data_IF_777754833704
#
_entry.id   IF_777754833704
#
_cell.length_a   1.000
_cell.length_b   1.000
_cell.length_c   1.000
_cell.angle_alpha   90.00
_cell.angle_beta   90.00
_cell.angle_gamma   90.00
#
_symmetry.space_group_name_H-M   'P 1'
#
loop_
_entity.id
_entity.type
_entity.pdbx_description
1 polymer ?
#
# COMPACT_ATOMS: atom_id res chain seq x y z
N UNK A 1 63.78 -41.17 -21.38
CA UNK A 1 63.59 -39.70 -20.49
C UNK A 1 63.73 -39.85 -19.03
N UNK A 2 64.81 -38.44 -19.05
CA UNK A 2 64.88 -38.04 -17.32
C UNK A 2 63.74 -38.32 -16.21
N UNK A 3 63.91 -38.62 -15.11
CA UNK A 3 62.79 -38.91 -14.42
C UNK A 3 61.70 -37.38 -14.16
N UNK A 4 62.95 -36.54 -13.82
CA UNK A 4 62.66 -35.30 -13.72
C UNK A 4 60.73 -34.87 -14.20
N UNK A 5 61.49 -34.96 -15.59
CA UNK A 5 60.28 -34.53 -16.88
C UNK A 5 59.13 -35.63 -16.92
N UNK A 6 59.41 -36.55 -16.77
CA UNK A 6 58.19 -37.39 -16.36
C UNK A 6 57.57 -36.93 -15.55
N UNK A 7 57.88 -37.17 -14.25
CA UNK A 7 56.93 -36.25 -13.08
C UNK A 7 56.54 -34.97 -13.20
N UNK A 8 57.23 -34.03 -13.70
CA UNK A 8 56.64 -32.87 -14.56
C UNK A 8 55.19 -32.84 -15.40
N UNK A 9 55.50 -33.73 -16.08
CA UNK A 9 54.95 -33.67 -17.21
C UNK A 9 53.36 -34.57 -16.56
N UNK A 10 53.77 -35.61 -16.03
CA UNK A 10 52.01 -36.29 -14.86
C UNK A 10 51.45 -35.42 -14.35
N UNK A 11 52.25 -34.56 -13.34
CA UNK A 11 52.01 -33.86 -12.54
C UNK A 11 50.87 -32.49 -13.27
N UNK A 12 51.66 -32.13 -14.32
CA UNK A 12 50.96 -31.51 -15.61
C UNK A 12 49.72 -31.81 -15.86
N UNK A 13 49.34 -33.19 -16.25
CA UNK A 13 48.58 -33.40 -17.26
C UNK A 13 47.66 -33.80 -16.22
N UNK A 14 47.94 -34.28 -14.61
CA UNK A 14 47.07 -34.60 -13.45
C UNK A 14 46.15 -33.17 -13.10
N UNK A 15 46.77 -31.59 -13.19
CA UNK A 15 46.57 -30.34 -12.97
C UNK A 15 45.28 -30.33 -14.07
N UNK A 16 45.78 -30.64 -15.35
CA UNK A 16 44.88 -30.18 -16.45
C UNK A 16 43.83 -30.95 -16.37
N UNK A 17 43.74 -32.45 -16.06
CA UNK A 17 42.45 -33.11 -15.88
C UNK A 17 41.39 -32.63 -14.48
N UNK A 18 42.34 -32.53 -13.78
CA UNK A 18 41.48 -31.85 -12.04
C UNK A 18 40.69 -30.45 -13.07
N UNK A 19 41.32 -29.92 -13.42
CA UNK A 19 40.91 -28.26 -14.02
C UNK A 19 39.98 -28.33 -14.58
N UNK A 20 40.07 -29.65 -15.35
CA UNK A 20 38.78 -29.65 -16.53
C UNK A 20 37.54 -30.14 -16.51
N UNK A 21 37.98 -31.16 -14.77
CA UNK A 21 36.98 -31.93 -14.05
C UNK A 21 35.85 -30.67 -13.17
N UNK A 22 36.84 -29.93 -12.78
CA UNK A 22 36.26 -28.56 -12.17
C UNK A 22 34.95 -27.59 -12.98
N UNK A 23 36.30 -27.37 -14.14
CA UNK A 23 34.86 -26.84 -15.41
C UNK A 23 34.38 -27.72 -15.41
N UNK A 24 33.77 -28.81 -15.58
CA UNK A 24 32.77 -29.67 -16.05
C UNK A 24 31.56 -29.68 -14.83
N UNK A 25 31.97 -29.57 -13.47
CA UNK A 25 31.46 -29.64 -12.44
C UNK A 25 31.31 -28.10 -12.88
N UNK A 26 31.48 -26.86 -12.72
CA UNK A 26 30.86 -25.55 -12.37
C UNK A 26 29.86 -25.61 -13.61
N UNK A 27 30.08 -25.63 -15.06
CA UNK A 27 29.36 -25.58 -16.54
C UNK A 27 28.02 -26.58 -15.87
N UNK A 28 28.02 -27.91 -15.81
CA UNK A 28 26.88 -28.45 -14.81
C UNK A 28 26.35 -28.00 -13.76
N UNK A 29 26.37 -27.13 -12.63
CA UNK A 29 25.97 -26.61 -12.15
C UNK A 29 25.24 -25.10 -12.84
N UNK A 30 26.17 -24.43 -13.27
CA UNK A 30 25.56 -23.49 -13.71
C UNK A 30 24.48 -23.54 -15.14
N UNK A 31 24.20 -24.66 -16.02
CA UNK A 31 23.25 -25.10 -16.65
C UNK A 31 22.10 -25.97 -15.99
N UNK A 32 22.33 -26.26 -14.62
CA UNK A 32 21.43 -26.45 -13.67
C UNK A 32 20.51 -25.55 -13.34
N UNK A 33 21.33 -25.06 -12.68
CA UNK A 33 20.86 -23.74 -11.76
C UNK A 33 20.27 -22.69 -12.26
N UNK A 34 20.99 -22.22 -14.26
CA UNK A 34 20.21 -21.30 -14.74
C UNK A 34 18.71 -22.43 -15.35
N UNK A 35 18.72 -23.79 -15.62
CA UNK A 35 16.83 -24.45 -15.83
C UNK A 35 16.63 -24.36 -14.41
N UNK A 36 16.61 -24.60 -13.81
CA UNK A 36 15.78 -23.94 -12.36
C UNK A 36 15.06 -22.45 -12.37
N UNK A 37 16.77 -21.62 -12.42
CA UNK A 37 16.41 -20.36 -12.73
C UNK A 37 14.96 -20.07 -13.76
N UNK A 38 14.67 -20.54 -15.05
CA UNK A 38 14.37 -20.31 -15.98
C UNK A 38 12.99 -20.71 -15.58
N UNK A 39 12.63 -22.11 -15.31
CA UNK A 39 11.53 -22.66 -14.92
C UNK A 39 11.05 -22.10 -13.71
N UNK A 40 11.87 -21.34 -12.63
CA UNK A 40 10.66 -20.67 -11.50
C UNK A 40 10.32 -19.47 -12.19
N UNK A 41 11.42 -18.62 -13.48
CA UNK A 41 10.70 -17.65 -14.01
C UNK A 41 9.50 -17.79 -14.78
N UNK A 42 9.31 -18.98 -15.95
CA UNK A 42 7.87 -19.47 -16.24
C UNK A 42 6.71 -19.46 -16.13
N UNK A 43 7.02 -20.63 -14.52
CA UNK A 43 5.80 -20.86 -13.28
C UNK A 43 5.51 -19.49 -12.75
N UNK A 44 6.22 -18.90 -12.20
CA UNK A 44 6.09 -16.98 -11.75
C UNK A 44 5.05 -16.55 -12.79
N UNK A 45 5.63 -15.98 -14.14
CA UNK A 45 4.57 -15.72 -15.21
C UNK A 45 3.38 -16.47 -15.19
N UNK A 46 3.33 -17.85 -15.34
CA UNK A 46 2.03 -18.69 -15.24
C UNK A 46 1.25 -18.03 -13.89
N UNK A 47 1.70 -18.11 -13.01
CA UNK A 47 0.90 -17.63 -11.99
C UNK A 47 0.33 -16.28 -11.80
N UNK A 48 1.37 -15.32 -12.39
CA UNK A 48 0.77 -14.17 -12.48
C UNK A 48 -0.38 -13.81 -13.32
N UNK A 49 -0.48 -14.52 -14.65
CA UNK A 49 -1.45 -15.01 -15.34
C UNK A 49 -2.35 -15.36 -15.01
N UNK A 50 -2.19 -16.68 -14.12
CA UNK A 50 -3.69 -17.01 -13.56
C UNK A 50 -4.44 -15.44 -12.46
N UNK A 51 -3.20 -15.28 -12.04
CA UNK A 51 -3.92 -14.45 -10.78
C UNK A 51 -4.76 -13.16 -11.61
N UNK A 52 -4.11 -12.64 -13.13
CA UNK A 52 -5.42 -11.66 -13.63
C UNK A 52 -6.69 -12.20 -13.99
N UNK A 53 -6.56 -13.47 -14.28
CA UNK A 53 -7.90 -14.36 -14.62
C UNK A 53 -8.85 -14.28 -13.39
N UNK A 54 -8.10 -14.78 -12.30
CA UNK A 54 -9.11 -15.01 -11.12
C UNK A 54 -9.64 -13.76 -10.36
N UNK A 55 -8.53 -12.59 -10.65
CA UNK A 55 -8.97 -11.07 -10.31
C UNK A 55 -10.37 -10.44 -10.89
N UNK A 56 -10.37 -10.98 -12.57
CA UNK A 56 -11.28 -10.50 -13.29
C UNK A 56 -12.56 -11.16 -13.24
N UNK A 57 -12.40 -12.23 -11.91
CA UNK A 57 -13.60 -13.01 -11.55
C UNK A 57 -14.07 -12.73 -10.26
N UNK A 58 -13.54 -11.26 -9.79
CA UNK A 58 -13.59 -10.88 -8.29
C UNK A 58 -12.91 -11.87 -7.20
N UNK A 59 -12.48 -13.50 -7.47
CA UNK A 59 -11.61 -13.89 -6.51
C UNK A 59 -10.86 -13.33 -6.08
N UNK A 60 -10.52 -11.63 -5.28
CA UNK A 60 -9.68 -11.39 -4.43
C UNK A 60 -8.32 -12.30 -3.71
N UNK A 61 -9.29 -13.21 -2.70
CA UNK A 61 -8.13 -14.01 -1.99
C UNK A 61 -7.64 -14.96 -2.83
N UNK A 62 -7.96 -15.32 -3.60
CA UNK A 62 -7.20 -16.69 -4.48
C UNK A 62 -5.80 -15.80 -5.65
N UNK A 63 -6.27 -15.10 -5.80
CA UNK A 63 -5.31 -13.78 -6.96
C UNK A 63 -4.03 -13.64 -6.16
N UNK A 64 -4.63 -13.24 -4.20
CA UNK A 64 -3.82 -12.82 -3.51
C UNK A 64 -2.60 -13.34 -3.39
N UNK A 65 -3.16 -15.17 -2.59
CA UNK A 65 -2.79 -16.17 -2.98
C UNK A 65 -1.63 -17.06 -4.14
N UNK A 66 -2.54 -16.71 -5.09
CA UNK A 66 -1.59 -16.65 -6.41
C UNK A 66 -0.18 -16.06 -6.43
N UNK A 67 -0.08 -14.68 -6.10
CA UNK A 67 0.88 -13.93 -6.49
C UNK A 67 2.08 -13.84 -5.60
N UNK A 68 1.45 -14.17 -4.30
CA UNK A 68 2.60 -14.50 -3.07
C UNK A 68 2.92 -16.12 -3.57
N UNK A 69 2.86 -16.52 -4.05
CA UNK A 69 3.13 -18.10 -4.09
C UNK A 69 4.66 -17.73 -5.42
N UNK A 70 3.90 -16.85 -6.30
CA UNK A 70 4.67 -16.35 -7.92
C UNK A 70 6.55 -15.70 -6.83
N UNK A 71 5.71 -14.62 -5.81
CA UNK A 71 6.61 -13.93 -5.45
C UNK A 71 7.97 -14.57 -4.03
N UNK A 72 7.28 -15.85 -3.91
CA UNK A 72 7.85 -16.53 -3.19
C UNK A 72 9.23 -17.46 -3.78
N UNK A 73 8.95 -18.14 -4.91
CA UNK A 73 9.16 -18.79 -6.15
C UNK A 73 10.29 -18.48 -6.96
N UNK A 74 10.24 -17.07 -7.32
CA UNK A 74 10.68 -16.13 -7.97
C UNK A 74 10.59 -14.49 -7.92
N UNK A 75 11.27 -13.92 -6.58
CA UNK A 75 11.28 -12.71 -6.37
C UNK A 75 11.24 -11.59 -7.63
N UNK A 76 12.25 -11.97 -8.56
CA UNK A 76 12.54 -10.76 -9.52
C UNK A 76 11.64 -10.37 -10.71
N UNK A 77 10.16 -11.21 -10.42
CA UNK A 77 8.62 -11.41 -10.56
C UNK A 77 8.14 -9.98 -10.25
N UNK A 78 8.52 -9.62 -9.38
CA UNK A 78 8.08 -8.46 -7.91
C UNK A 78 7.99 -6.85 -9.30
N UNK A 79 8.57 -6.76 -10.04
CA UNK A 79 8.47 -5.63 -10.85
C UNK A 79 7.38 -5.97 -12.06
N UNK A 80 7.10 -7.26 -12.56
CA UNK A 80 6.16 -7.40 -13.24
C UNK A 80 4.47 -7.54 -12.54
N UNK A 81 4.64 -7.83 -11.47
CA UNK A 81 3.51 -7.64 -10.24
C UNK A 81 3.29 -6.65 -10.30
N UNK A 82 3.55 -5.77 -10.16
CA UNK A 82 3.65 -4.04 -9.49
C UNK A 82 2.77 -3.39 -10.69
N UNK A 83 3.81 -3.86 -11.83
CA UNK A 83 3.27 -3.23 -13.38
C UNK A 83 1.84 -4.16 -13.69
N UNK A 84 2.07 -4.87 -13.20
CA UNK A 84 0.55 -5.45 -13.56
C UNK A 84 -0.76 -5.78 -12.92
N UNK A 85 -0.78 -5.22 -11.89
CA UNK A 85 -1.87 -5.29 -10.94
C UNK A 85 -2.22 -3.39 -10.22
N UNK A 86 -0.86 -2.98 -10.17
CA UNK A 86 -1.01 -1.52 -10.11
C UNK A 86 -1.81 -1.22 -8.76
N UNK A 87 -3.42 -0.41 -9.16
CA UNK A 87 -4.34 0.19 -8.15
C UNK A 87 -4.66 -0.92 -6.86
N UNK A 88 -5.15 -2.47 -7.71
CA UNK A 88 -5.18 -3.51 -7.54
C UNK A 88 -4.73 -4.46 -6.68
N UNK A 89 -3.52 -4.00 -6.32
CA UNK A 89 -2.38 -4.13 -4.68
C UNK A 89 -3.10 -3.44 -3.70
N UNK A 90 -4.11 -2.79 -3.79
CA UNK A 90 -4.89 -1.78 -2.47
C UNK A 90 -5.62 -2.93 -1.59
N UNK A 91 -6.13 -3.92 -2.69
CA UNK A 91 -7.34 -5.01 -1.95
C UNK A 91 -5.89 -6.17 -1.48
N UNK A 92 -4.71 -6.11 -1.75
CA UNK A 92 -4.35 -7.67 -0.98
C UNK A 92 -2.45 -6.85 -0.62
N UNK A 93 -3.29 -7.09 1.02
CA UNK A 93 -1.93 -6.32 1.81
C UNK A 93 -1.14 -7.48 1.86
N UNK A 94 -1.34 -8.69 2.13
CA UNK A 94 -0.31 -9.72 2.01
C UNK A 94 0.65 -9.67 1.00
N UNK A 95 0.37 -9.28 -0.66
CA UNK A 95 1.32 -9.28 -1.52
C UNK A 95 1.92 -8.07 -1.46
N UNK A 96 1.09 -6.85 -0.95
CA UNK A 96 1.98 -5.55 -0.72
C UNK A 96 2.95 -6.00 0.79
N UNK A 97 3.02 -6.65 1.26
CA UNK A 97 4.09 -6.43 2.47
C UNK A 97 5.13 -7.47 1.77
N UNK A 98 4.83 -8.38 1.22
CA UNK A 98 5.75 -9.17 0.94
C UNK A 98 6.67 -8.21 -0.16
N UNK A 99 6.23 -7.19 -0.98
CA UNK A 99 7.10 -6.45 -1.36
C UNK A 99 7.46 -5.41 -1.42
N UNK A 100 7.69 -5.21 -0.36
CA UNK A 100 8.26 -3.82 0.79
C UNK A 100 9.03 -4.83 1.22
N UNK A 101 9.12 -6.06 1.80
CA UNK A 101 9.90 -6.65 2.62
C UNK A 101 11.22 -7.04 1.89
N UNK A 102 11.00 -7.45 0.14
CA UNK A 102 11.59 -7.99 -0.64
C UNK A 102 12.49 -6.44 -1.39
N UNK A 103 12.05 -5.20 -1.08
CA UNK A 103 12.36 -4.12 -1.49
C UNK A 103 13.58 -3.27 -0.45
N UNK A 104 12.76 -4.01 1.07
CA UNK A 104 13.78 -3.07 1.96
C UNK A 104 14.99 -4.40 2.08
N UNK A 105 15.26 -5.56 1.58
CA UNK A 105 16.02 -6.60 1.74
C UNK A 105 17.20 -6.12 0.37
N UNK A 106 16.49 -5.10 -0.69
CA UNK A 106 17.62 -4.94 -1.75
C UNK A 106 17.47 -6.21 -2.36
N UNK A 107 16.67 -7.52 -2.35
CA UNK A 107 16.71 -8.56 -3.12
C UNK A 107 16.27 -8.46 -4.99
N UNK A 108 15.11 -7.33 -4.84
CA UNK A 108 14.31 -6.55 -6.20
C UNK A 108 14.75 -5.41 -6.63
N UNK A 109 14.96 -5.15 -7.56
CA UNK A 109 14.82 -3.83 -8.62
C UNK A 109 13.72 -3.51 -8.91
N UNK A 110 12.91 -2.25 -8.20
CA UNK A 110 11.67 -1.76 -8.80
C UNK A 110 12.13 -0.60 -9.54
N UNK A 111 11.30 -0.39 -10.58
CA UNK A 111 11.34 1.05 -11.50
C UNK A 111 10.64 2.09 -10.54
N UNK A 112 11.33 3.47 -10.87
CA UNK A 112 11.06 4.43 -10.62
C UNK A 112 9.49 4.60 -10.88
N UNK A 113 9.00 3.74 -11.91
CA UNK A 113 7.50 4.11 -12.28
C UNK A 113 6.57 2.69 -11.01
N UNK A 114 7.34 1.90 -11.14
CA UNK A 114 6.67 0.53 -10.36
C UNK A 114 6.85 1.05 -8.63
N UNK A 115 8.05 2.18 -8.39
CA UNK A 115 7.80 2.50 -6.68
C UNK A 115 6.76 3.46 -6.74
N UNK A 116 6.40 4.42 -7.71
CA UNK A 116 5.53 5.10 -7.75
C UNK A 116 4.30 4.61 -7.43
N UNK A 117 3.84 3.66 -8.30
CA UNK A 117 2.87 2.99 -8.34
C UNK A 117 2.40 1.96 -7.21
N UNK A 118 3.40 1.15 -6.29
CA UNK A 118 3.62 1.18 -4.91
C UNK A 118 3.62 2.30 -3.95
N UNK A 119 4.05 3.39 -3.92
CA UNK A 119 4.12 4.53 -3.15
C UNK A 119 2.36 4.98 -3.05
N UNK A 120 1.94 5.16 -4.63
CA UNK A 120 0.14 5.39 -4.64
C UNK A 120 -0.74 4.51 -4.46
N UNK A 121 -0.21 3.46 -3.94
CA UNK A 121 -0.59 2.01 -3.33
C UNK A 121 -0.37 2.12 -2.08
N UNK A 122 0.73 2.29 -1.58
CA UNK A 122 1.38 2.16 -0.25
C UNK A 122 0.34 3.39 0.76
N UNK A 123 -0.93 3.39 0.40
CA UNK A 123 -2.04 4.40 0.83
C UNK A 123 -3.07 3.51 1.50
N UNK A 124 -3.34 3.44 2.29
CA UNK A 124 -4.36 1.97 3.15
C UNK A 124 -5.70 2.29 2.46
N UNK A 125 -6.49 1.67 2.37
CA UNK A 125 -6.87 0.36 1.57
C UNK A 125 -7.95 0.98 0.53
N UNK A 126 -8.08 1.12 -0.69
CA UNK A 126 -9.18 0.32 -1.93
C UNK A 126 -9.81 -0.58 -1.40
N UNK A 127 -11.09 -0.51 -0.06
CA UNK A 127 -11.69 -1.33 -0.78
C UNK A 127 -12.82 -0.55 -1.25
N UNK A 128 -12.49 -0.16 -2.51
CA UNK A 128 -13.27 0.67 -3.09
C UNK A 128 -12.92 0.45 -4.85
N UNK A 129 -13.54 -0.94 -5.11
CA UNK A 129 -13.77 -1.88 -6.75
C UNK A 129 -13.53 -0.36 -7.50
N UNK A 130 -12.79 -0.84 -9.22
CA UNK A 130 -12.77 -0.10 -9.96
C UNK A 130 -14.74 0.04 -10.78
N UNK A 131 -15.33 -0.80 -10.25
CA UNK A 131 -16.64 -0.66 -10.82
C UNK A 131 -17.21 1.01 -10.14
N UNK A 132 -16.15 1.98 -9.35
CA UNK A 132 -16.61 2.85 -8.32
C UNK A 132 -15.66 4.70 -9.19
N UNK A 133 -14.93 4.02 -10.42
CA UNK A 133 -13.87 4.86 -10.71
C UNK A 133 -13.65 4.96 -12.32
N UNK A 134 -14.82 5.30 -13.06
CA UNK A 134 -15.02 6.06 -14.04
C UNK A 134 -15.73 6.73 -14.30
N UNK A 135 -15.65 8.18 -13.91
CA UNK A 135 -16.29 9.16 -14.92
C UNK A 135 -15.21 10.49 -15.29
N UNK A 136 -14.74 10.33 -15.97
CA UNK A 136 -14.13 11.44 -16.46
C UNK A 136 -14.07 13.22 -16.00
N UNK A 137 -13.50 14.27 -16.46
CA UNK A 137 -12.13 14.46 -17.04
C UNK A 137 -10.77 15.05 -16.13
N UNK A 138 -9.95 15.68 -16.36
CA UNK A 138 -9.28 16.39 -15.32
C UNK A 138 -9.22 16.94 -14.13
N UNK A 139 -9.52 16.96 -13.52
CA UNK A 139 -9.99 17.30 -11.95
C UNK A 139 -9.28 16.73 -10.65
N UNK A 140 -8.63 15.91 -10.83
CA UNK A 140 -8.52 15.08 -9.48
C UNK A 140 -6.94 16.14 -8.71
N UNK A 141 -6.19 16.32 -9.09
CA UNK A 141 -5.08 16.74 -8.70
C UNK A 141 -5.44 17.54 -7.18
N UNK A 142 -6.47 18.36 -6.85
CA UNK A 142 -7.09 19.14 -5.74
C UNK A 142 -7.98 17.96 -4.36
N UNK A 143 -8.15 17.01 -5.46
CA UNK A 143 -9.33 16.16 -4.50
C UNK A 143 -7.86 15.08 -3.88
N UNK A 144 -6.75 14.75 -5.00
CA UNK A 144 -5.77 14.00 -4.48
C UNK A 144 -4.68 14.58 -3.65
N UNK A 145 -4.80 16.26 -3.26
CA UNK A 145 -4.05 16.92 -2.70
C UNK A 145 -4.80 16.63 -1.23
N UNK A 146 -6.22 16.92 -1.22
CA UNK A 146 -6.41 17.02 0.18
C UNK A 146 -6.44 15.42 0.88
N UNK A 147 -6.46 14.33 -0.09
CA UNK A 147 -6.80 13.46 0.43
C UNK A 147 -5.14 12.85 1.05
N UNK A 148 -3.44 13.43 0.37
CA UNK A 148 -2.43 13.21 0.59
C UNK A 148 -1.96 13.96 1.95
N UNK A 149 -2.28 15.42 2.03
CA UNK A 149 -2.60 16.38 3.08
C UNK A 149 -2.78 15.84 4.33
N UNK A 150 -4.03 15.02 4.27
CA UNK A 150 -5.01 14.32 5.68
C UNK A 150 -3.92 13.15 6.08
N UNK A 151 -3.13 12.66 4.88
CA UNK A 151 -2.02 11.25 5.39
C UNK A 151 -1.05 11.67 6.31
N UNK A 152 -0.91 13.30 5.83
CA UNK A 152 0.43 13.90 6.34
C UNK A 152 -0.06 14.36 7.45
N UNK A 153 -1.15 14.59 7.98
CA UNK A 153 -1.65 15.54 9.27
C UNK A 153 -2.12 16.58 9.10
N UNK A 154 -1.82 17.41 7.81
CA UNK A 154 -1.83 19.06 7.59
C UNK A 154 -3.43 18.88 7.12
N UNK A 155 -4.18 19.13 8.38
CA UNK A 155 -5.61 19.23 8.23
C UNK A 155 -6.49 20.96 7.48
N UNK A 156 -5.53 21.93 7.94
CA UNK A 156 -5.46 23.16 6.83
C UNK A 156 -5.11 23.05 5.67
N UNK A 157 -4.34 22.34 4.99
CA UNK A 157 -4.22 21.97 3.68
C UNK A 157 -5.09 21.30 2.62
N UNK A 158 -5.38 20.17 3.74
CA UNK A 158 -6.55 19.30 2.98
C UNK A 158 -7.92 20.12 3.16
N UNK A 159 -8.23 20.34 4.13
CA UNK A 159 -9.52 21.09 3.95
C UNK A 159 -9.43 21.97 3.14
N UNK A 160 -8.65 23.14 2.59
CA UNK A 160 -8.27 24.27 1.34
C UNK A 160 -8.77 23.14 0.16
N UNK A 161 -7.66 21.88 -0.03
CA UNK A 161 -7.72 21.95 -1.11
C UNK A 161 -9.02 20.64 -1.31
N UNK A 162 -9.80 20.48 0.07
CA UNK A 162 -11.41 19.61 -0.69
C UNK A 162 -12.67 20.71 -0.89
N UNK A 163 -11.79 21.85 0.09
CA UNK A 163 -13.12 23.36 -0.52
C UNK A 163 -13.15 23.46 -1.94
N UNK A 164 -11.70 23.79 -2.19
CA UNK A 164 -11.40 23.90 -3.91
C UNK A 164 -12.10 22.97 -4.59
N UNK A 165 -12.30 21.56 -4.19
CA UNK A 165 -12.45 20.77 -4.97
C UNK A 165 -13.82 20.43 -4.89
N UNK A 166 -15.06 21.33 -4.51
CA UNK A 166 -15.92 20.75 -4.10
C UNK A 166 -17.00 21.96 -4.50
N UNK A 167 -15.99 22.65 -4.12
CA UNK A 167 -16.90 24.37 -4.99
C UNK A 167 -17.27 24.19 -6.58
N UNK A 168 -16.44 23.45 -7.09
CA UNK A 168 -16.07 23.18 -8.60
C UNK A 168 -17.48 22.23 -8.97
N UNK A 169 -17.71 21.33 -7.72
CA UNK A 169 -18.29 20.10 -8.20
C UNK A 169 -19.58 19.79 -7.45
N UNK A 170 -20.58 20.76 -7.23
CA UNK A 170 -21.60 21.10 -6.20
C UNK A 170 -22.68 19.88 -6.64
N UNK A 171 -22.93 19.21 -8.04
CA UNK A 171 -23.56 18.33 -8.24
C UNK A 171 -23.53 16.68 -7.40
N UNK A 172 -22.01 16.18 -7.88
CA UNK A 172 -21.30 15.47 -7.31
C UNK A 172 -21.23 15.01 -5.92
N UNK A 173 -20.85 16.53 -5.42
CA UNK A 173 -20.52 16.74 -3.95
C UNK A 173 -22.48 15.99 -3.26
N UNK A 174 -23.49 16.63 -3.83
CA UNK A 174 -24.58 16.21 -3.28
C UNK A 174 -24.79 14.45 -3.69
N UNK A 175 -24.44 14.30 -4.66
CA UNK A 175 -24.48 12.61 -4.75
C UNK A 175 -23.33 11.64 -4.21
N UNK A 176 -22.16 11.78 -4.17
CA UNK A 176 -21.64 11.48 -3.33
C UNK A 176 -22.17 11.65 -1.73
N UNK A 177 -22.19 12.26 -1.21
CA UNK A 177 -22.96 12.62 0.16
C UNK A 177 -24.33 11.83 0.05
N UNK A 178 -24.94 11.73 -0.47
CA UNK A 178 -26.28 10.57 -0.77
C UNK A 178 -25.66 8.87 -0.54
N UNK A 179 -24.33 8.63 -1.72
CA UNK A 179 -23.99 7.12 -1.39
C UNK A 179 -23.26 7.06 0.01
N UNK A 180 -22.83 8.08 0.24
CA UNK A 180 -21.78 7.55 1.82
C UNK A 180 -22.12 7.91 2.63
N UNK A 181 -23.80 8.36 3.34
CA UNK A 181 -24.66 8.53 4.39
C UNK A 181 -25.14 7.27 4.11
N UNK A 182 -25.09 6.44 5.66
CA UNK A 182 -26.02 5.51 5.58
C UNK A 182 -27.62 5.41 5.69
N UNK A 183 -28.12 4.60 4.98
CA UNK A 183 -29.67 4.38 4.43
C UNK A 183 -30.37 4.05 5.71
N UNK A 184 -29.80 2.99 6.46
CA UNK A 184 -30.50 2.76 7.98
C UNK A 184 -29.95 2.49 9.09
N UNK A 185 -28.73 2.73 9.70
CA UNK A 185 -27.92 2.85 10.24
C UNK A 185 -28.83 2.52 11.82
N UNK A 186 -28.01 1.24 12.71
CA UNK A 186 -28.58 0.88 13.44
C UNK A 186 -27.75 1.07 14.89
N UNK A 187 -26.11 1.45 14.77
CA UNK A 187 -25.20 1.30 15.52
C UNK A 187 -24.36 2.27 15.61
N UNK A 188 -23.64 3.09 16.85
CA UNK A 188 -22.93 4.07 16.43
C UNK A 188 -22.06 3.72 15.66
N UNK A 189 -21.80 2.63 15.61
CA UNK A 189 -20.41 1.91 14.76
C UNK A 189 -20.62 2.22 13.10
N UNK A 190 -22.07 1.87 12.87
CA UNK A 190 -22.60 2.33 11.10
C UNK A 190 -22.38 4.11 11.26
N UNK A 191 -22.72 4.72 11.79
CA UNK A 191 -22.37 6.46 11.95
C UNK A 191 -20.81 6.99 11.61
N UNK A 192 -19.64 6.04 12.67
CA UNK A 192 -18.88 5.93 12.47
C UNK A 192 -17.74 5.70 11.34
N UNK A 193 -18.55 4.64 10.46
CA UNK A 193 -17.83 4.55 9.71
C UNK A 193 -18.62 5.10 8.19
N UNK A 194 -19.25 5.44 8.52
CA UNK A 194 -19.99 6.31 7.52
C UNK A 194 -18.92 7.81 7.72
N UNK A 195 -18.77 8.60 8.83
CA UNK A 195 -18.18 9.77 9.23
C UNK A 195 -16.72 9.53 8.43
N UNK A 196 -16.00 8.24 8.70
CA UNK A 196 -14.76 8.19 7.88
C UNK A 196 -14.94 7.84 6.14
N UNK A 197 -15.45 7.26 5.95
CA UNK A 197 -16.49 7.40 4.30
C UNK A 197 -15.97 9.24 3.86
N UNK A 198 -16.59 9.76 4.63
CA UNK A 198 -17.22 11.13 4.16
C UNK A 198 -16.14 12.37 4.52
N UNK A 199 -15.48 11.91 5.69
CA UNK A 199 -13.58 12.46 5.77
C UNK A 199 -12.89 12.01 4.91
N UNK A 200 -12.85 10.82 4.28
CA UNK A 200 -12.04 10.48 3.14
C UNK A 200 -12.10 11.69 2.04
N UNK A 201 -13.27 11.52 1.64
CA UNK A 201 -13.97 12.04 0.33
C UNK A 201 -13.54 13.91 0.60
N UNK A 202 -13.14 13.98 2.16
CA UNK A 202 -13.43 16.07 2.17
C UNK A 202 -14.82 16.25 2.57
N UNK A 203 -15.75 15.96 2.86
CA UNK A 203 -17.73 15.95 3.10
C UNK A 203 -17.05 16.14 4.68
N UNK A 204 -16.11 17.09 4.80
CA UNK A 204 -15.75 17.17 6.48
C UNK A 204 -16.89 17.45 7.28
N UNK A 205 -17.55 18.19 6.81
CA UNK A 205 -18.62 18.96 7.64
C UNK A 205 -19.90 17.95 7.89
N UNK A 206 -20.20 16.70 7.07
CA UNK A 206 -21.15 15.87 7.46
C UNK A 206 -20.20 15.20 7.67
N UNK A 207 -18.84 14.67 7.58
CA UNK A 207 -18.23 13.69 8.25
C UNK A 207 -18.06 13.79 9.94
N UNK A 208 -17.89 15.13 10.47
CA UNK A 208 -18.19 15.71 11.81
C UNK A 208 -19.57 15.24 12.73
N UNK A 209 -20.80 15.35 11.44
CA UNK A 209 -22.00 14.92 11.90
C UNK A 209 -21.96 13.84 12.41
N UNK A 210 -21.51 13.30 11.06
CA UNK A 210 -21.60 11.43 11.54
C UNK A 210 -20.87 11.12 12.89
N UNK A 211 -19.85 11.82 13.44
CA UNK A 211 -18.84 11.32 14.16
C UNK A 211 -19.90 11.68 15.41
N UNK A 212 -20.66 12.68 15.34
CA UNK A 212 -21.30 13.46 16.03
C UNK A 212 -22.39 12.42 17.06
N UNK A 213 -22.85 11.84 15.19
CA UNK A 213 -24.18 10.77 16.19
C UNK A 213 -23.64 9.15 16.22
N UNK A 214 -22.37 9.20 15.80
CA UNK A 214 -21.35 7.49 16.64
C UNK A 214 -21.62 8.09 17.68
N UNK A 215 -21.18 9.06 18.27
CA UNK A 215 -20.98 9.38 19.50
C UNK A 215 -22.28 9.47 20.81
N UNK A 216 -23.16 10.08 20.24
CA UNK A 216 -24.24 10.03 20.18
C UNK A 216 -24.94 8.34 20.73
N UNK A 217 -24.70 7.55 19.86
CA UNK A 217 -25.19 6.10 20.18
C UNK A 217 -23.94 5.47 20.77
N UNK A 218 -23.08 5.73 21.51
CA UNK A 218 -22.50 5.26 22.40
C UNK A 218 -20.91 4.79 21.79
N UNK A 219 -20.70 4.88 20.42
CA UNK A 219 -19.52 4.24 19.82
C UNK A 219 -18.43 6.04 20.51
N UNK A 220 -17.15 4.58 21.19
CA UNK A 220 -16.33 5.75 21.61
C UNK A 220 -14.76 4.34 21.20
N UNK A 221 -14.06 5.20 20.07
CA UNK A 221 -12.56 4.86 19.87
C UNK A 221 -11.73 5.64 20.11
N UNK A 222 -10.35 5.13 19.81
CA UNK A 222 -9.29 6.26 19.75
C UNK A 222 -9.47 7.33 18.33
N UNK A 223 -10.01 6.88 17.35
CA UNK A 223 -10.17 7.91 16.33
C UNK A 223 -11.07 8.74 16.69
N UNK A 224 -12.66 8.32 17.28
CA UNK A 224 -13.38 9.55 17.85
C UNK A 224 -12.79 10.69 18.96
N UNK A 225 -11.77 10.58 19.09
CA UNK A 225 -10.96 11.75 20.17
C UNK A 225 -9.80 12.20 19.49
N UNK A 226 -9.46 11.61 18.16
CA UNK A 226 -8.51 12.29 16.86
C UNK A 226 -9.74 12.87 16.24
N UNK A 227 -10.59 13.04 15.85
CA UNK A 227 -11.96 13.42 15.05
C UNK A 227 -12.20 14.79 15.80
N UNK A 228 -12.34 14.41 16.93
CA UNK A 228 -12.88 15.96 18.02
C UNK A 228 -11.86 16.80 18.01
N UNK A 229 -11.03 16.07 18.16
CA UNK A 229 -9.12 17.46 17.80
C UNK A 229 -8.84 17.80 17.34
N UNK A 230 -9.69 16.94 15.46
CA UNK A 230 -9.46 17.83 14.07
C UNK A 230 -10.31 18.80 14.08
N UNK A 231 -11.52 18.85 14.56
CA UNK A 231 -12.93 20.29 14.57
C UNK A 231 -12.22 20.98 15.82
N UNK A 232 -11.76 20.69 16.61
CA UNK A 232 -11.43 21.81 17.90
C UNK A 232 -10.19 22.20 17.01
N UNK A 233 -9.43 22.44 16.18
CA UNK A 233 -8.01 22.10 15.88
C UNK A 233 -8.59 23.49 14.31
N UNK A 234 -9.20 22.63 13.63
CA UNK A 234 -9.95 23.56 12.44
C UNK A 234 -11.05 24.84 12.77
N UNK A 235 -11.56 24.75 14.07
CA UNK A 235 -12.16 26.25 14.90
C UNK A 235 -11.04 27.13 15.34
N UNK A 236 -9.80 26.63 15.14
CA UNK A 236 -8.52 27.40 16.06
C UNK A 236 -8.43 27.51 17.85
N UNK A 237 -9.40 26.19 17.82
CA UNK A 237 -9.27 25.71 19.32
C UNK A 237 -8.13 24.75 19.86
N UNK A 238 -7.14 25.07 19.64
CA UNK A 238 -5.27 24.55 19.30
C UNK A 238 -4.70 24.04 21.07
N UNK A 239 -5.40 24.49 22.04
CA UNK A 239 -4.79 23.61 23.52
C UNK A 239 -6.24 23.00 23.66
N UNK A 240 -7.22 22.81 23.31
CA UNK A 240 -8.74 21.68 22.95
C UNK A 240 -8.18 20.60 22.41
N UNK A 241 -7.62 20.75 20.73
CA UNK A 241 -7.18 19.67 20.03
C UNK A 241 -6.37 18.76 20.25
N UNK A 242 -5.06 19.40 21.09
CA UNK A 242 -4.16 19.08 21.78
C UNK A 242 -3.85 17.96 22.51
N UNK A 243 -5.45 18.45 23.37
CA UNK A 243 -5.78 17.50 24.91
C UNK A 243 -6.68 16.35 24.09
N UNK A 244 -7.28 16.49 23.16
CA UNK A 244 -7.67 15.79 22.67
C UNK A 244 -6.96 14.13 21.73
N UNK A 245 -6.27 14.89 21.07
CA UNK A 245 -4.81 14.16 20.80
C UNK A 245 -3.85 13.31 21.59
N UNK A 246 -3.43 14.00 22.61
CA UNK A 246 -3.40 12.92 24.04
C UNK A 246 -4.06 12.32 24.31
N UNK A 247 -5.67 12.19 24.70
CA UNK A 247 -6.54 11.28 24.76
C UNK A 247 -6.90 10.14 23.54
N UNK A 248 -6.49 10.70 22.69
CA UNK A 248 -6.35 9.43 21.69
C UNK A 248 -5.10 8.90 21.38
N UNK A 249 -3.75 9.59 21.68
CA UNK A 249 -2.63 8.59 22.27
C UNK A 249 -3.11 7.70 23.56
N UNK A 250 -3.23 8.16 24.37
CA UNK A 250 -3.76 7.27 25.72
C UNK A 250 -4.57 5.39 25.55
N UNK A 251 -5.39 6.10 24.26
CA UNK A 251 -6.39 5.01 23.71
C UNK A 251 -5.49 4.13 23.04
N UNK A 252 -4.64 4.46 21.65
CA UNK A 252 -3.99 4.08 20.71
C UNK A 252 -2.42 5.09 20.92
N UNK A 253 -1.15 3.96 21.68
CA UNK A 253 0.21 4.78 22.09
C UNK A 253 0.48 5.30 20.28
N UNK A 254 -0.07 4.22 19.39
CA UNK A 254 0.72 4.13 17.92
C UNK A 254 -0.23 5.00 17.07
N UNK A 255 -0.95 5.79 17.13
CA UNK A 255 -2.65 6.63 16.06
C UNK A 255 -1.00 7.40 15.38
N UNK A 256 -0.73 7.18 14.63
CA UNK A 256 -0.01 8.00 13.75
C UNK A 256 -0.24 9.34 13.60
N UNK A 257 -2.14 9.81 13.06
CA UNK A 257 -2.44 10.94 12.66
C UNK A 257 -1.62 12.02 14.28
N UNK A 258 -2.66 11.30 15.01
CA UNK A 258 -2.82 12.18 16.62
C UNK A 258 -1.44 12.39 16.92
N UNK A 259 -0.46 11.51 16.99
CA UNK A 259 1.30 11.70 16.88
C UNK A 259 1.43 13.29 15.73
N UNK A 260 1.46 12.90 14.89
CA UNK A 260 2.05 14.12 13.92
C UNK A 260 0.96 15.65 14.10
N UNK A 261 0.04 15.49 14.51
CA UNK A 261 -1.19 16.88 14.83
C UNK A 261 -0.38 17.37 16.02
N UNK A 262 -0.12 16.60 17.25
CA UNK A 262 -0.18 17.07 18.49
C UNK A 262 1.31 17.20 19.09
N UNK A 263 2.76 16.79 17.85
CA UNK A 263 4.03 17.18 17.32
C UNK A 263 3.56 18.66 16.94
N UNK A 264 2.66 19.14 15.83
CA UNK A 264 2.31 20.20 15.25
C UNK A 264 1.75 21.35 15.68
N UNK A 265 1.85 20.76 17.10
CA UNK A 265 0.82 21.89 17.98
C UNK A 265 1.78 22.33 19.27
N UNK A 266 2.97 22.11 19.39
CA UNK A 266 3.67 22.00 20.69
C UNK A 266 4.26 22.90 20.16
N UNK A 267 4.76 24.48 21.11
CA UNK A 267 5.58 25.07 20.62
C UNK A 267 7.18 24.75 20.03
N UNK A 268 7.45 25.50 19.11
CA UNK A 268 8.89 25.25 19.13
C UNK A 268 10.36 25.70 19.93
#
# INVERSE_FOLDING_TARGET
MPAHRLQKYIAYNLALWTALALAAVLLLAGVRQYGHAMTARQNAARLVAEARSTLGQGAVYETQKTLRNALLTHPPVAEGIVAAFGPSLGGMPLVRENLEELRREGTVHLSDGSLLLMALVSRPPETLAAAVFDTAPPGEATLWLGRTATTRGELRTAKTAFQGYWDGHAALRAEMRAQLTPKNPRTGEDHYVAGKRLWFNGLWDEAFDAFDRARAAGHDCADMRFFEGAAAELAGRGPEAAKLYQKALEMAPHHRLALLRLQALLPR
#
